data_IF_797723987847
#
_entry.id   IF_797723987847
#
_cell.length_a   1.000
_cell.length_b   1.000
_cell.length_c   1.000
_cell.angle_alpha   90.00
_cell.angle_beta   90.00
_cell.angle_gamma   90.00
#
_symmetry.space_group_name_H-M   'P 1'
#
loop_
_entity.id
_entity.type
_entity.pdbx_description
1 polymer ?
#
# COMPACT_ATOMS: atom_id res chain seq x y z
N UNK A 1 -4.84 5.88 -87.97
CA UNK A 1 -5.71 4.69 -86.60
C UNK A 1 -4.59 4.60 -85.74
N UNK A 2 -4.80 3.92 -84.53
CA UNK A 2 -3.60 4.62 -83.59
C UNK A 2 -3.77 3.88 -82.94
N UNK A 3 -3.00 4.01 -82.13
CA UNK A 3 -2.59 3.68 -80.13
C UNK A 3 -1.05 2.97 -80.11
N UNK A 4 -0.40 3.22 -79.30
CA UNK A 4 -0.59 4.31 -77.70
C UNK A 4 0.24 4.51 -77.21
N UNK A 5 1.43 5.53 -76.91
CA UNK A 5 1.94 5.86 -75.30
C UNK A 5 1.71 5.04 -74.45
N UNK A 6 2.80 4.32 -74.11
CA UNK A 6 2.63 3.22 -72.92
C UNK A 6 3.27 4.18 -71.64
N UNK A 7 2.35 4.47 -70.76
CA UNK A 7 2.36 5.24 -69.40
C UNK A 7 3.37 4.96 -68.65
N UNK A 8 4.19 6.25 -67.66
CA UNK A 8 5.19 5.86 -66.65
C UNK A 8 3.86 5.88 -65.93
N UNK A 9 3.82 4.85 -64.89
CA UNK A 9 3.59 4.75 -63.63
C UNK A 9 4.38 5.40 -62.44
N UNK A 10 3.78 6.33 -61.84
CA UNK A 10 4.38 6.51 -60.06
C UNK A 10 4.09 5.82 -59.20
N UNK A 11 5.19 5.11 -58.66
CA UNK A 11 5.34 4.84 -57.54
C UNK A 11 5.17 6.57 -56.52
N UNK A 12 4.41 6.26 -56.21
CA UNK A 12 4.41 6.94 -54.37
C UNK A 12 4.48 5.67 -53.56
N UNK A 13 5.86 6.05 -53.11
CA UNK A 13 5.86 5.35 -51.91
C UNK A 13 6.11 6.06 -51.26
N UNK A 14 5.05 6.14 -49.93
CA UNK A 14 4.73 6.67 -49.16
C UNK A 14 5.60 6.35 -47.89
N UNK A 15 6.92 7.57 -47.83
CA UNK A 15 7.68 7.50 -46.43
C UNK A 15 6.73 8.69 -45.56
N UNK A 16 5.84 8.40 -44.73
CA UNK A 16 5.38 9.21 -43.43
C UNK A 16 4.66 8.62 -42.36
N UNK A 17 5.56 8.68 -41.22
CA UNK A 17 4.83 8.45 -39.89
C UNK A 17 4.73 7.19 -39.80
N UNK A 18 5.63 5.83 -39.28
CA UNK A 18 5.28 5.36 -38.11
C UNK A 18 5.59 6.14 -36.63
N UNK A 19 4.84 5.69 -36.17
CA UNK A 19 4.35 6.68 -34.52
C UNK A 19 4.67 5.62 -33.91
N UNK A 20 5.82 5.73 -33.00
CA UNK A 20 6.24 4.51 -32.20
C UNK A 20 4.96 3.72 -31.52
N UNK A 21 3.79 3.28 -31.62
CA UNK A 21 2.70 2.56 -30.96
C UNK A 21 3.59 2.33 -29.55
N UNK A 22 2.80 3.30 -28.53
CA UNK A 22 3.16 2.69 -26.97
C UNK A 22 2.72 1.09 -26.93
N UNK A 23 3.99 0.31 -25.98
CA UNK A 23 3.54 -0.63 -25.77
C UNK A 23 3.29 -0.85 -24.59
N UNK A 24 1.92 -0.73 -24.81
CA UNK A 24 0.50 -1.42 -23.97
C UNK A 24 0.70 -3.20 -23.84
N UNK A 25 2.02 -3.20 -22.99
CA UNK A 25 1.77 -5.04 -22.74
C UNK A 25 1.82 -4.45 -21.40
N UNK A 26 0.30 -4.83 -21.49
CA UNK A 26 0.06 -5.39 -19.72
C UNK A 26 0.19 -6.80 -19.95
N UNK A 27 1.56 -7.48 -19.27
CA UNK A 27 0.96 -8.83 -18.69
C UNK A 27 -0.28 -8.82 -17.61
N UNK A 28 -1.20 -9.79 -17.93
CA UNK A 28 -2.53 -10.24 -16.86
C UNK A 28 -2.31 -9.99 -15.37
N UNK A 29 -1.43 -11.38 -15.38
CA UNK A 29 -0.76 -11.91 -14.36
C UNK A 29 -0.51 -11.26 -13.10
N UNK A 30 -0.08 -9.73 -13.55
CA UNK A 30 0.64 -8.92 -11.84
C UNK A 30 0.09 -7.58 -11.36
N UNK A 31 -0.78 -7.50 -11.93
CA UNK A 31 -2.18 -6.23 -11.91
C UNK A 31 -2.80 -7.10 -10.93
N UNK A 32 -3.14 -8.34 -11.54
CA UNK A 32 -4.03 -8.87 -10.82
C UNK A 32 -4.07 -9.76 -9.26
N UNK A 33 -2.59 -10.11 -9.28
CA UNK A 33 -2.21 -10.38 -7.76
C UNK A 33 -2.76 -9.33 -6.95
N UNK A 34 -1.74 -8.12 -7.25
CA UNK A 34 -2.06 -7.17 -6.02
C UNK A 34 -3.34 -6.32 -6.13
N UNK A 35 -4.11 -6.74 -6.79
CA UNK A 35 -5.72 -6.68 -7.39
C UNK A 35 -6.29 -7.53 -6.05
N UNK A 36 -5.58 -8.43 -5.97
CA UNK A 36 -6.25 -10.23 -4.38
C UNK A 36 -6.07 -8.97 -3.41
N UNK A 37 -5.11 -8.42 -3.54
CA UNK A 37 -4.63 -8.09 -1.47
C UNK A 37 -4.82 -6.69 -1.25
N UNK A 38 -4.96 -5.64 -2.22
CA UNK A 38 -5.39 -4.27 -2.37
C UNK A 38 -6.48 -4.00 -3.47
N UNK A 39 -7.87 -3.34 -2.79
CA UNK A 39 -8.89 -2.79 -2.86
C UNK A 39 -8.80 -2.09 -4.51
N UNK A 40 -7.51 -0.74 -4.25
CA UNK A 40 -7.12 -0.39 -5.64
C UNK A 40 -5.29 -0.72 -5.77
N UNK A 41 -5.59 -0.42 -6.68
CA UNK A 41 -4.18 -0.36 -7.40
C UNK A 41 -3.76 0.63 -8.23
N UNK A 42 -2.86 1.45 -8.10
CA UNK A 42 -2.75 2.49 -9.17
C UNK A 42 -1.22 3.44 -9.33
N UNK A 43 -0.86 3.77 -10.32
CA UNK A 43 0.44 4.25 -10.57
C UNK A 43 0.58 5.67 -9.60
N UNK A 44 2.57 5.50 -9.06
CA UNK A 44 2.62 6.52 -8.24
C UNK A 44 1.79 7.73 -8.58
N UNK A 45 1.96 7.99 -9.91
CA UNK A 45 1.50 9.55 -10.89
C UNK A 45 -0.02 9.49 -10.11
N UNK A 46 -0.84 9.10 -10.64
CA UNK A 46 -2.60 8.60 -10.57
C UNK A 46 -2.64 9.13 -8.60
N UNK A 47 -2.05 8.09 -8.03
CA UNK A 47 -2.33 8.66 -6.76
C UNK A 47 -1.69 9.75 -5.88
N UNK A 48 -0.94 10.59 -6.53
CA UNK A 48 -0.07 11.63 -6.24
C UNK A 48 -1.53 12.94 -6.90
N UNK A 49 -1.94 12.38 -7.86
CA UNK A 49 -2.82 13.68 -8.31
C UNK A 49 -3.90 13.51 -7.56
N UNK A 50 -4.34 12.36 -7.36
CA UNK A 50 -6.02 12.23 -6.44
C UNK A 50 -5.51 12.74 -4.77
N UNK A 51 -4.30 12.94 -4.21
CA UNK A 51 -3.99 13.39 -2.95
C UNK A 51 -3.92 14.77 -2.72
N UNK A 52 -3.73 15.40 -4.13
CA UNK A 52 -4.00 16.80 -4.49
C UNK A 52 -4.87 17.74 -4.22
N UNK A 53 -4.83 18.65 -3.33
CA UNK A 53 -5.81 19.56 -3.31
C UNK A 53 -6.35 20.05 -4.19
N UNK A 54 -7.87 20.51 -4.97
CA UNK A 54 -8.25 21.06 -6.02
C UNK A 54 -7.85 22.17 -6.17
N UNK A 55 -7.16 23.16 -5.48
CA UNK A 55 -6.81 24.45 -6.04
C UNK A 55 -5.21 24.47 -6.34
N UNK A 56 -4.72 22.88 -6.10
CA UNK A 56 -3.52 22.98 -6.81
C UNK A 56 -2.98 22.44 -8.49
N UNK A 57 -3.91 23.76 -8.79
CA UNK A 57 -4.16 23.20 -10.76
C UNK A 57 -2.62 23.38 -11.33
N UNK A 58 -1.74 24.37 -10.98
CA UNK A 58 -0.52 24.78 -11.55
C UNK A 58 0.31 23.02 -11.20
N UNK A 59 0.54 22.57 -9.78
CA UNK A 59 1.39 21.64 -9.56
C UNK A 59 0.65 20.26 -10.00
N UNK A 60 -0.68 20.10 -10.39
CA UNK A 60 -0.82 19.17 -11.11
C UNK A 60 -0.96 18.67 -12.53
N UNK A 61 -0.78 20.05 -12.86
CA UNK A 61 -0.66 20.13 -14.61
C UNK A 61 1.41 19.68 -14.68
N UNK A 62 1.79 20.32 -13.91
CA UNK A 62 3.28 20.18 -14.13
C UNK A 62 3.40 18.72 -13.40
N UNK A 63 3.03 17.57 -13.17
CA UNK A 63 3.13 16.41 -12.14
C UNK A 63 2.91 15.82 -13.39
N UNK A 64 1.23 16.26 -14.18
CA UNK A 64 1.00 15.44 -15.05
C UNK A 64 1.80 15.24 -16.38
N UNK A 65 2.31 16.35 -16.60
CA UNK A 65 3.18 16.85 -17.98
C UNK A 65 4.66 16.28 -17.59
N UNK A 66 4.77 15.65 -16.29
CA UNK A 66 6.85 15.43 -16.29
C UNK A 66 6.68 14.02 -17.10
N UNK A 67 7.74 14.43 -17.32
CA UNK A 67 8.50 13.19 -19.20
C UNK A 67 8.30 13.55 -20.34
N UNK A 68 7.12 14.46 -20.68
CA UNK A 68 7.03 14.63 -21.60
C UNK A 68 7.87 15.47 -22.66
N UNK A 69 8.49 16.31 -21.85
CA UNK A 69 9.53 17.00 -22.30
C UNK A 69 10.94 16.31 -23.26
N UNK A 70 11.38 17.24 -23.95
CA UNK A 70 12.35 17.25 -25.35
C UNK A 70 14.12 16.99 -24.57
N UNK A 71 13.73 18.09 -23.40
CA UNK A 71 14.77 18.83 -22.54
C UNK A 71 15.34 17.92 -21.39
N UNK A 72 14.32 16.96 -20.81
CA UNK A 72 14.44 16.71 -19.55
C UNK A 72 15.52 16.44 -18.74
N UNK A 73 15.69 17.04 -17.55
CA UNK A 73 17.09 16.47 -16.98
C UNK A 73 16.85 14.73 -16.67
N UNK A 74 18.01 14.16 -16.05
CA UNK A 74 17.85 13.06 -15.76
C UNK A 74 17.48 12.64 -14.43
N UNK A 75 17.56 13.35 -13.64
CA UNK A 75 16.57 13.39 -12.55
C UNK A 75 15.16 13.41 -12.45
N UNK A 76 14.79 13.87 -13.76
CA UNK A 76 13.29 14.51 -14.15
C UNK A 76 12.75 13.29 -14.62
N UNK A 77 13.50 12.57 -16.07
CA UNK A 77 13.85 11.51 -16.45
C UNK A 77 13.07 10.50 -15.31
N UNK A 78 14.22 9.52 -14.71
CA UNK A 78 14.16 9.15 -13.29
C UNK A 78 12.89 9.34 -12.53
N UNK A 79 12.35 10.54 -12.46
CA UNK A 79 10.93 10.76 -11.39
C UNK A 79 10.16 10.61 -12.05
N UNK A 80 9.97 10.92 -13.31
CA UNK A 80 8.90 10.59 -14.45
C UNK A 80 8.53 8.85 -14.58
N UNK A 81 9.99 8.19 -14.81
CA UNK A 81 9.60 6.60 -14.61
C UNK A 81 9.42 6.13 -13.46
N UNK A 82 9.58 6.65 -12.20
CA UNK A 82 9.40 5.94 -11.19
C UNK A 82 7.93 6.28 -11.33
N UNK A 83 7.21 7.30 -11.02
CA UNK A 83 5.73 7.81 -11.00
C UNK A 83 4.72 7.04 -12.48
N UNK A 84 5.37 6.59 -13.51
CA UNK A 84 4.24 6.02 -14.44
C UNK A 84 4.38 4.63 -14.27
N UNK A 85 5.81 3.63 -14.15
CA UNK A 85 6.34 2.89 -13.23
C UNK A 85 5.35 1.83 -11.68
N UNK A 86 6.21 2.78 -10.84
CA UNK A 86 5.64 2.34 -9.57
C UNK A 86 4.49 2.24 -9.61
N UNK A 87 3.75 0.89 -8.50
CA UNK A 87 2.60 1.02 -8.32
C UNK A 87 2.36 1.10 -7.16
N UNK A 88 0.87 1.52 -6.48
CA UNK A 88 0.36 2.06 -4.88
C UNK A 88 -0.17 1.54 -4.58
N UNK A 89 -0.53 0.32 -4.16
CA UNK A 89 -1.62 -0.61 -3.75
C UNK A 89 -2.28 0.35 -2.10
N UNK A 90 -3.39 0.88 -1.78
CA UNK A 90 -4.30 1.31 -0.87
C UNK A 90 -4.73 0.00 0.01
N UNK A 91 -4.69 -0.09 0.95
CA UNK A 91 -5.70 -0.58 2.04
C UNK A 91 -7.13 -0.14 1.85
N UNK A 92 -8.25 -1.29 2.29
CA UNK A 92 -9.09 -0.85 2.63
C UNK A 92 -9.10 0.57 3.34
N UNK A 93 -10.12 1.20 2.88
CA UNK A 93 -10.66 2.36 3.60
C UNK A 93 -11.30 2.30 4.82
N UNK A 94 -10.07 2.57 6.03
CA UNK A 94 -11.02 2.70 7.34
C UNK A 94 -12.15 3.29 7.39
N UNK A 95 -13.09 3.36 7.56
CA UNK A 95 -14.32 4.34 7.80
C UNK A 95 -13.79 5.56 8.88
N UNK A 96 -13.58 7.07 8.37
CA UNK A 96 -13.53 8.12 9.06
C UNK A 96 -13.41 8.40 10.42
N UNK A 97 -13.12 8.06 11.27
CA UNK A 97 -12.22 8.04 12.08
C UNK A 97 -11.16 8.86 12.63
N UNK A 98 -11.07 10.35 11.85
CA UNK A 98 -9.80 11.34 11.58
C UNK A 98 -8.60 10.79 12.39
N UNK A 99 -7.94 9.46 12.05
CA UNK A 99 -6.75 9.45 12.41
C UNK A 99 -5.58 10.31 11.36
N UNK A 100 -5.76 10.74 10.39
CA UNK A 100 -5.27 12.05 9.56
C UNK A 100 -5.19 13.44 10.75
N UNK A 101 -6.21 13.71 11.31
CA UNK A 101 -5.69 14.89 12.00
C UNK A 101 -4.88 14.36 13.10
N UNK A 102 -4.92 13.23 13.32
CA UNK A 102 -3.56 13.17 14.76
C UNK A 102 -2.51 12.75 14.30
N UNK A 103 -3.00 12.35 13.12
CA UNK A 103 -0.80 11.66 12.59
C UNK A 103 -0.38 13.02 12.06
N UNK A 104 -1.31 14.46 11.59
CA UNK A 104 -0.21 15.40 11.06
C UNK A 104 -0.21 16.36 12.25
N UNK A 105 -0.98 16.61 13.74
CA UNK A 105 -0.59 16.76 14.58
C UNK A 105 0.83 15.77 15.33
N UNK A 106 0.38 14.65 15.11
CA UNK A 106 1.70 14.38 15.97
C UNK A 106 3.55 14.79 14.71
N UNK A 107 3.01 14.63 13.28
CA UNK A 107 4.11 14.76 12.82
C UNK A 107 4.47 16.80 13.10
N UNK A 108 3.21 17.30 13.40
CA UNK A 108 3.94 18.64 13.73
C UNK A 108 4.86 18.93 15.00
N UNK A 109 4.59 18.03 15.87
CA UNK A 109 4.85 17.43 17.49
C UNK A 109 6.30 17.59 17.19
N UNK A 110 6.05 16.11 16.27
CA UNK A 110 7.83 15.61 15.74
C UNK A 110 8.83 16.71 15.45
N UNK A 111 8.58 17.14 14.31
CA UNK A 111 9.07 18.13 13.55
C UNK A 111 9.51 19.43 14.31
N UNK A 112 9.10 19.76 15.31
CA UNK A 112 9.35 20.74 16.31
C UNK A 112 10.44 20.38 16.81
N UNK A 113 10.49 18.81 17.70
CA UNK A 113 11.42 18.60 18.39
C UNK A 113 12.83 18.47 18.02
N UNK A 114 13.29 18.09 16.52
CA UNK A 114 14.20 18.32 15.81
C UNK A 114 15.19 19.79 15.70
N UNK A 115 14.19 20.80 16.10
CA UNK A 115 15.64 22.13 16.23
C UNK A 115 14.94 23.35 16.50
N UNK A 116 15.30 23.64 17.57
CA UNK A 116 15.60 25.39 18.15
C UNK A 116 15.94 26.35 17.01
N UNK A 117 16.12 26.15 15.71
CA UNK A 117 16.77 26.91 15.00
C UNK A 117 16.25 27.40 13.36
N UNK A 118 15.67 28.60 13.25
CA UNK A 118 15.27 29.08 12.15
C UNK A 118 14.64 28.71 11.01
N UNK A 119 13.26 28.31 10.99
CA UNK A 119 12.80 27.61 9.30
C UNK A 119 13.34 29.42 8.51
N UNK A 120 14.18 29.18 7.48
CA UNK A 120 14.71 29.91 6.19
C UNK A 120 13.36 29.64 5.24
N UNK A 121 12.79 30.12 4.70
CA UNK A 121 11.97 30.16 3.78
C UNK A 121 12.63 30.81 2.56
N UNK A 122 12.96 29.89 2.17
CA UNK A 122 14.26 29.88 0.47
C UNK A 122 15.20 28.73 1.02
N UNK A 123 15.29 26.75 0.55
CA UNK A 123 16.06 26.23 -0.08
C UNK A 123 15.50 25.59 -0.67
N UNK A 124 15.81 25.84 -2.08
CA UNK A 124 15.11 24.82 -3.03
C UNK A 124 15.31 22.87 -2.71
N UNK A 125 15.79 22.04 -3.72
CA UNK A 125 15.93 20.77 -3.99
C UNK A 125 16.73 20.25 -2.49
N UNK A 126 17.62 20.55 -2.03
CA UNK A 126 18.42 20.34 -1.25
C UNK A 126 17.45 20.01 0.68
N UNK A 127 16.50 21.24 0.56
CA UNK A 127 15.69 21.24 2.00
C UNK A 127 15.22 19.96 1.73
N UNK A 128 14.36 19.25 0.82
CA UNK A 128 13.82 18.17 0.80
C UNK A 128 14.38 17.22 0.76
N UNK A 129 15.83 17.18 0.77
CA UNK A 129 16.50 15.73 1.43
C UNK A 129 16.25 15.56 3.21
N UNK A 130 16.40 16.66 3.35
CA UNK A 130 16.66 16.44 5.11
C UNK A 130 15.17 16.52 5.45
N UNK A 131 13.92 17.18 4.42
CA UNK A 131 12.73 17.13 5.25
C UNK A 131 12.42 15.21 4.58
N UNK A 132 12.87 14.73 3.60
CA UNK A 132 12.28 13.50 3.33
C UNK A 132 12.78 12.64 4.34
N UNK A 133 14.03 12.95 4.68
CA UNK A 133 14.36 11.82 5.81
C UNK A 133 13.75 12.18 7.20
N UNK A 134 13.78 13.05 7.57
CA UNK A 134 12.53 13.31 9.17
C UNK A 134 11.14 12.77 8.60
N UNK A 135 10.70 12.47 7.02
CA UNK A 135 9.30 12.27 7.33
C UNK A 135 10.13 10.73 6.99
N UNK A 136 10.78 9.96 7.01
CA UNK A 136 11.26 8.51 6.65
C UNK A 136 11.17 8.25 8.60
N UNK A 137 11.85 9.34 9.30
CA UNK A 137 11.84 9.15 10.91
C UNK A 137 10.98 8.79 10.97
N UNK A 138 9.85 9.89 11.09
CA UNK A 138 8.54 10.23 12.02
C UNK A 138 7.91 8.97 11.40
N UNK A 139 7.38 8.43 9.79
CA UNK A 139 6.77 7.01 9.51
C UNK A 139 7.37 6.36 10.42
N UNK A 140 8.65 5.70 10.54
CA UNK A 140 9.21 4.63 11.40
C UNK A 140 8.22 4.59 12.97
N UNK A 141 8.66 5.79 13.45
CA UNK A 141 8.27 6.22 14.84
C UNK A 141 6.88 6.11 15.02
N UNK A 142 6.24 6.39 13.89
CA UNK A 142 4.57 6.21 13.69
C UNK A 142 3.97 4.97 14.01
N UNK A 143 4.96 4.16 13.23
CA UNK A 143 4.30 2.61 12.72
C UNK A 143 4.71 1.72 14.29
N UNK A 144 6.00 2.21 15.25
CA UNK A 144 5.90 2.00 15.90
C UNK A 144 5.03 2.48 17.33
N UNK A 145 4.81 3.40 17.17
CA UNK A 145 3.97 4.34 18.17
C UNK A 145 2.60 3.37 18.11
N UNK A 146 2.48 3.28 17.07
CA UNK A 146 0.46 2.23 17.03
C UNK A 146 0.64 0.56 17.64
N UNK A 147 1.69 0.18 17.76
CA UNK A 147 2.05 -0.94 18.32
C UNK A 147 1.80 -1.16 19.76
N UNK A 148 1.52 -1.88 20.20
CA UNK A 148 1.37 -2.35 21.64
C UNK A 148 2.55 -2.85 22.08
N UNK A 149 2.42 -2.49 23.44
CA UNK A 149 4.04 -2.44 24.34
C UNK A 149 5.02 -3.69 23.59
N UNK A 150 6.02 -4.17 23.12
CA UNK A 150 6.42 -5.52 22.58
C UNK A 150 5.87 -6.20 21.84
N UNK A 151 5.18 -5.64 20.91
CA UNK A 151 4.66 -5.91 20.06
C UNK A 151 5.18 -5.08 18.49
N UNK A 152 5.84 -6.01 17.27
CA UNK A 152 6.61 -5.64 16.46
C UNK A 152 5.73 -5.20 15.04
N UNK A 153 5.74 -3.58 14.61
CA UNK A 153 5.02 -3.15 13.63
C UNK A 153 5.31 -4.37 12.11
N UNK A 154 4.29 -5.00 11.29
CA UNK A 154 4.33 -5.64 10.15
C UNK A 154 4.51 -4.50 9.00
N UNK A 155 5.60 -3.72 9.05
CA UNK A 155 6.25 -3.46 7.88
C UNK A 155 7.47 -3.28 7.81
N UNK A 156 7.92 -3.42 6.17
CA UNK A 156 8.94 -3.31 5.33
C UNK A 156 10.21 -2.62 6.01
N UNK A 157 9.36 -1.12 6.14
CA UNK A 157 10.55 0.07 6.81
C UNK A 157 10.70 -0.32 8.45
N UNK A 158 9.90 -0.80 8.82
CA UNK A 158 10.37 -1.48 10.61
C UNK A 158 11.50 -2.50 10.44
N UNK A 159 11.76 -3.03 9.05
CA UNK A 159 12.76 -4.18 9.53
C UNK A 159 14.19 -3.43 9.45
N UNK A 160 15.01 -4.25 10.72
CA UNK A 160 16.03 -3.98 11.58
C UNK A 160 15.89 -2.58 12.32
N UNK A 161 14.57 -2.23 13.01
CA UNK A 161 14.85 -1.24 14.21
C UNK A 161 14.03 -1.83 14.66
N UNK A 162 14.66 -1.57 17.01
CA UNK A 162 13.83 -1.86 17.65
C UNK A 162 13.51 -0.99 18.65
N UNK A 163 12.00 -1.23 19.26
CA UNK A 163 12.26 -0.29 20.67
C UNK A 163 13.12 -0.67 21.63
N UNK A 164 13.81 0.62 22.11
CA UNK A 164 14.80 0.51 23.33
C UNK A 164 13.61 0.39 24.90
N UNK A 165 14.01 -0.55 25.03
CA UNK A 165 12.96 -0.58 26.61
C UNK A 165 14.55 -0.21 27.60
N UNK A 166 15.46 0.09 27.62
CA UNK A 166 16.57 0.94 28.21
C UNK A 166 16.96 2.30 27.41
N UNK A 167 17.22 3.17 27.90
CA UNK A 167 18.27 4.48 27.81
C UNK A 167 19.30 4.53 27.20
N UNK A 168 19.46 2.91 26.67
CA UNK A 168 21.17 3.16 26.32
C UNK A 168 21.60 3.49 25.18
N UNK A 169 22.07 5.15 25.19
CA UNK A 169 22.23 5.74 24.41
C UNK A 169 22.94 5.74 22.95
N UNK A 170 23.94 4.51 23.61
CA UNK A 170 24.89 3.53 22.04
C UNK A 170 24.36 3.00 21.15
N UNK A 171 23.05 3.04 20.50
CA UNK A 171 22.43 2.44 20.07
C UNK A 171 22.10 3.80 18.89
N UNK A 172 22.71 3.17 17.36
CA UNK A 172 22.88 4.73 16.43
C UNK A 172 21.61 5.17 15.81
N UNK A 173 20.20 5.58 16.35
CA UNK A 173 19.65 6.00 15.35
C UNK A 173 18.79 7.72 15.72
N UNK A 174 18.30 8.18 14.84
CA UNK A 174 18.33 9.60 14.92
C UNK A 174 16.41 9.57 15.43
N UNK A 175 15.93 8.54 15.55
CA UNK A 175 14.67 8.12 16.12
C UNK A 175 14.58 8.15 17.63
N UNK A 176 13.63 8.93 17.79
CA UNK A 176 13.05 8.68 19.63
C UNK A 176 12.78 7.25 19.88
N UNK A 177 13.47 6.63 21.29
CA UNK A 177 13.17 5.34 21.99
C UNK A 177 13.40 4.03 20.46
N UNK A 178 14.00 4.34 19.18
CA UNK A 178 13.98 3.47 18.41
C UNK A 178 15.04 3.23 18.00
N UNK A 179 15.76 1.78 17.62
CA UNK A 179 17.46 2.07 17.16
C UNK A 179 17.26 0.84 16.42
N UNK A 180 18.48 1.56 15.22
CA UNK A 180 18.51 0.40 13.97
C UNK A 180 19.31 -0.64 14.58
N UNK A 181 19.00 -1.79 14.72
CA UNK A 181 20.06 -3.00 14.84
C UNK A 181 20.53 -3.35 13.80
N UNK A 182 19.73 -3.82 12.42
CA UNK A 182 20.05 -3.89 11.04
C UNK A 182 19.97 -2.65 10.48
N UNK A 183 21.16 -2.43 9.18
CA UNK A 183 20.76 -1.47 8.15
C UNK A 183 19.23 -2.28 7.12
N UNK A 184 18.49 -1.08 6.99
CA UNK A 184 17.43 -1.38 5.92
C UNK A 184 17.78 -0.50 5.18
N UNK A 185 17.27 -1.51 3.49
CA UNK A 185 18.01 -1.05 2.82
C UNK A 185 16.76 -0.21 2.19
N UNK A 186 15.34 -0.41 2.66
CA UNK A 186 14.14 -0.09 2.15
C UNK A 186 14.19 1.75 2.71
N UNK A 187 14.59 1.88 3.57
CA UNK A 187 14.44 3.47 4.57
C UNK A 187 15.46 4.09 3.63
N UNK A 188 16.64 3.63 3.51
CA UNK A 188 17.84 3.95 2.74
C UNK A 188 17.39 4.74 1.82
N UNK A 189 16.73 3.67 0.65
CA UNK A 189 16.32 4.17 -0.50
C UNK A 189 15.14 5.21 -0.71
N UNK A 190 14.63 5.68 0.14
CA UNK A 190 13.49 6.47 0.51
C UNK A 190 13.89 7.86 0.66
N UNK A 191 15.10 7.59 1.26
CA UNK A 191 15.96 9.10 1.55
C UNK A 191 16.99 9.72 0.66
N UNK A 192 16.76 9.15 -0.61
CA UNK A 192 17.80 9.00 -1.75
C UNK A 192 16.59 9.42 -3.10
N UNK A 193 17.36 9.50 -4.06
CA UNK A 193 16.39 9.96 -5.24
C UNK A 193 15.71 8.72 -5.41
N UNK A 194 14.19 9.24 -6.31
CA UNK A 194 13.47 10.40 -6.69
C UNK A 194 12.98 10.88 -5.37
N UNK A 195 13.07 10.24 -4.52
CA UNK A 195 11.42 10.71 -3.62
C UNK A 195 12.00 12.25 -3.22
N UNK A 196 13.37 12.48 -2.71
CA UNK A 196 13.40 14.09 -2.28
C UNK A 196 12.49 15.12 -3.07
N UNK A 197 12.88 14.77 -4.60
CA UNK A 197 12.71 15.35 -5.82
C UNK A 197 10.91 15.55 -5.92
N UNK A 198 10.63 14.06 -5.46
CA UNK A 198 8.71 13.94 -5.57
C UNK A 198 8.45 15.14 -4.55
N UNK A 199 9.23 14.73 -3.33
CA UNK A 199 8.57 16.28 -1.76
C UNK A 199 8.69 17.29 -2.61
N UNK A 200 9.81 17.66 -3.19
CA UNK A 200 10.07 18.77 -3.88
C UNK A 200 9.11 19.56 -4.19
N UNK A 201 8.77 18.66 -5.43
CA UNK A 201 7.84 18.67 -6.41
C UNK A 201 6.68 19.18 -6.01
N UNK A 202 5.92 18.40 -4.75
CA UNK A 202 4.52 18.27 -4.27
C UNK A 202 4.43 19.65 -3.71
N UNK A 203 5.45 20.29 -2.61
CA UNK A 203 5.68 21.69 -2.18
C UNK A 203 5.04 21.37 -0.98
N UNK A 204 4.40 22.52 -0.15
CA UNK A 204 3.62 22.11 0.84
C UNK A 204 3.21 21.47 1.45
N UNK A 205 2.22 20.83 0.45
CA UNK A 205 1.05 19.98 0.79
C UNK A 205 1.78 18.63 1.00
N UNK A 206 3.02 18.74 -0.18
CA UNK A 206 3.87 17.37 0.17
C UNK A 206 4.48 16.10 1.17
N UNK A 207 4.46 17.02 2.46
CA UNK A 207 4.55 16.49 3.66
C UNK A 207 3.80 15.36 4.18
N UNK A 208 2.27 15.59 3.85
CA UNK A 208 1.27 14.81 4.09
C UNK A 208 0.90 13.75 3.26
N UNK A 209 0.95 14.43 2.11
CA UNK A 209 0.71 13.22 1.28
C UNK A 209 2.25 11.98 0.93
N UNK A 210 3.53 12.58 1.43
CA UNK A 210 4.33 11.59 1.71
C UNK A 210 4.28 10.76 2.91
N UNK A 211 4.18 11.05 3.69
CA UNK A 211 3.51 10.67 5.52
C UNK A 211 2.23 9.86 5.03
N UNK A 212 1.31 9.85 4.24
CA UNK A 212 0.15 9.39 3.87
C UNK A 212 0.84 7.62 3.03
N UNK A 213 1.50 7.95 1.94
CA UNK A 213 2.41 7.14 1.00
C UNK A 213 2.74 6.22 1.83
N UNK A 214 3.75 6.59 2.69
CA UNK A 214 4.60 5.48 3.13
C UNK A 214 4.31 5.20 4.02
N UNK A 215 2.94 5.50 4.99
CA UNK A 215 2.46 4.65 6.31
C UNK A 215 1.43 3.60 6.18
N UNK A 216 0.58 4.18 5.13
CA UNK A 216 -0.93 3.84 4.89
C UNK A 216 -1.04 2.89 3.37
N UNK A 217 0.03 3.34 2.26
CA UNK A 217 -0.05 2.51 0.92
C UNK A 217 1.07 1.50 0.95
N UNK A 218 1.23 1.08 -0.22
CA UNK A 218 2.20 -0.29 -0.36
C UNK A 218 2.89 0.18 -1.38
N UNK A 219 3.82 0.39 -1.72
CA UNK A 219 4.70 1.43 -2.84
C UNK A 219 5.64 -0.17 -3.36
N UNK A 220 5.36 -0.55 -4.70
CA UNK A 220 5.94 -1.64 -5.74
C UNK A 220 6.91 -0.67 -7.01
N UNK A 221 8.31 -1.26 -6.78
CA UNK A 221 9.29 -0.09 -7.96
C UNK A 221 9.41 -1.37 -8.64
N UNK A 222 9.21 -0.78 -9.92
CA UNK A 222 9.47 -1.84 -11.23
C UNK A 222 11.06 -1.80 -11.15
N UNK A 223 11.72 -3.12 -11.52
CA UNK A 223 13.15 -3.35 -11.45
C UNK A 223 13.42 -3.65 -12.92
N UNK A 224 14.65 -3.31 -13.37
CA UNK A 224 14.77 -3.47 -15.27
C UNK A 224 15.55 -4.83 -15.24
N UNK A 225 15.46 -5.10 -14.49
CA UNK A 225 16.22 -6.93 -14.27
C UNK A 225 15.22 -7.95 -14.76
N UNK A 226 15.22 -8.14 -16.06
CA UNK A 226 13.87 -9.51 -16.25
C UNK A 226 12.40 -8.83 -16.76
N UNK A 227 11.67 -9.45 -16.94
CA UNK A 227 10.09 -9.39 -17.29
C UNK A 227 8.95 -8.82 -16.36
N UNK A 228 9.09 -7.44 -16.20
CA UNK A 228 7.78 -6.45 -15.17
C UNK A 228 8.08 -7.01 -13.59
N UNK A 229 9.32 -7.45 -13.09
CA UNK A 229 9.57 -7.50 -11.89
C UNK A 229 9.79 -6.13 -11.10
N UNK A 230 9.19 -6.34 -9.55
CA UNK A 230 8.76 -5.51 -8.79
C UNK A 230 9.45 -5.65 -7.59
N UNK A 231 9.61 -4.78 -6.78
CA UNK A 231 10.05 -4.65 -5.64
C UNK A 231 9.38 -3.69 -5.06
N UNK A 232 9.04 -4.64 -3.27
CA UNK A 232 7.71 -3.77 -2.55
C UNK A 232 9.10 -2.85 -2.01
N UNK A 233 8.42 -1.30 -1.65
CA UNK A 233 9.64 -0.34 -0.60
C UNK A 233 9.19 -0.02 0.60
N UNK A 234 7.65 0.07 0.58
CA UNK A 234 7.00 0.20 1.49
C UNK A 234 5.75 -0.62 1.88
N UNK A 235 5.11 -0.48 3.38
CA UNK A 235 3.62 -0.91 3.61
C UNK A 235 3.81 -2.83 4.25
N UNK A 236 2.90 -3.24 4.25
CA UNK A 236 2.74 -4.90 4.92
C UNK A 236 3.74 -5.84 4.30
N UNK A 237 4.68 -6.03 4.35
CA UNK A 237 4.77 -7.17 3.07
C UNK A 237 3.72 -8.58 2.48
N UNK A 238 4.22 -8.51 1.31
CA UNK A 238 3.14 -9.04 0.57
C UNK A 238 2.54 -10.40 0.84
N UNK A 239 3.62 -11.40 1.35
CA UNK A 239 3.51 -12.59 2.29
C UNK A 239 2.65 -12.76 3.74
N UNK A 240 2.25 -11.17 3.85
CA UNK A 240 1.48 -11.04 5.22
C UNK A 240 0.51 -10.56 4.82
N UNK A 241 -0.30 -10.55 3.73
CA UNK A 241 -1.30 -10.16 3.05
C UNK A 241 -2.39 -11.04 2.92
N UNK A 242 -3.86 -10.60 4.10
CA UNK A 242 -4.36 -11.71 3.53
C UNK A 242 -4.97 -11.59 2.13
N UNK A 243 -5.55 -12.48 1.18
CA UNK A 243 -6.09 -12.63 0.06
C UNK A 243 -7.49 -12.58 0.16
N UNK A 244 -8.07 -11.37 -0.39
CA UNK A 244 -9.43 -11.53 -0.82
C UNK A 244 -10.00 -13.07 -1.31
N UNK A 245 -10.23 -13.34 -1.23
CA UNK A 245 -11.24 -14.52 -1.82
C UNK A 245 -12.37 -13.96 -2.35
N UNK A 246 -12.27 -14.14 -3.78
CA UNK A 246 -14.00 -13.68 -4.07
C UNK A 246 -15.00 -14.53 -3.89
N UNK A 247 -15.58 -14.18 -2.98
CA UNK A 247 -16.45 -15.11 -2.04
C UNK A 247 -17.22 -14.42 -1.13
N UNK A 248 -16.78 -13.02 -0.34
CA UNK A 248 -17.06 -12.94 0.92
C UNK A 248 -18.72 -11.97 0.54
N UNK A 249 -19.49 -13.21 0.11
CA UNK A 249 -20.43 -12.87 -0.22
C UNK A 249 -21.35 -13.33 1.87
N UNK A 250 -21.90 -12.67 2.52
CA UNK A 250 -21.67 -13.17 4.03
C UNK A 250 -21.91 -14.28 3.99
N UNK A 251 -21.09 -15.02 4.68
CA UNK A 251 -21.19 -16.81 4.34
C UNK A 251 -21.91 -16.86 6.01
N UNK A 252 -23.28 -17.46 5.15
CA UNK A 252 -24.29 -18.47 6.04
C UNK A 252 -22.73 -19.59 6.92
N UNK A 253 -22.94 -19.29 8.04
CA UNK A 253 -21.88 -20.76 8.64
C UNK A 253 -22.02 -22.05 8.22
N UNK A 254 -21.00 -22.00 7.00
CA UNK A 254 -21.05 -23.57 6.75
C UNK A 254 -20.30 -24.33 7.64
N UNK A 255 -21.06 -24.74 8.76
CA UNK A 255 -20.25 -25.45 9.64
C UNK A 255 -19.36 -26.57 9.36
N UNK A 256 -18.20 -26.73 9.52
CA UNK A 256 -17.48 -27.67 8.91
C UNK A 256 -17.62 -28.93 9.45
N UNK A 257 -17.62 -30.38 8.74
CA UNK A 257 -17.94 -31.81 8.69
C UNK A 257 -17.75 -31.84 10.03
N UNK A 258 -16.25 -31.43 10.73
CA UNK A 258 -15.60 -31.47 11.97
C UNK A 258 -16.42 -30.98 13.05
N UNK A 259 -17.43 -29.98 12.93
CA UNK A 259 -18.10 -29.43 14.17
C UNK A 259 -19.49 -30.62 14.42
N UNK A 260 -19.90 -31.53 13.48
CA UNK A 260 -20.69 -32.61 13.70
C UNK A 260 -20.72 -33.67 14.91
N UNK A 261 -20.60 -33.24 16.06
CA UNK A 261 -20.46 -34.15 17.22
C UNK A 261 -21.12 -35.36 17.08
N UNK A 262 -21.15 -36.50 16.92
CA UNK A 262 -21.92 -37.13 16.85
C UNK A 262 -21.98 -37.81 18.32
N UNK A 263 -23.08 -37.85 19.57
CA UNK A 263 -22.74 -37.94 20.54
C UNK A 263 -23.28 -39.39 20.63
N UNK A 264 -22.37 -40.65 20.53
CA UNK A 264 -22.24 -41.82 20.86
C UNK A 264 -23.08 -42.67 22.10
N UNK A 265 -22.99 -41.50 23.18
CA UNK A 265 -23.40 -42.10 24.85
C UNK A 265 -24.94 -42.42 24.97
N UNK A 266 -26.06 -41.93 24.04
CA UNK A 266 -27.07 -42.09 24.61
C UNK A 266 -28.70 -43.22 22.97
N UNK A 267 -27.74 -43.26 22.41
CA UNK A 267 -28.52 -44.20 21.34
C UNK A 267 -28.80 -45.48 21.32
N UNK A 268 -27.68 -46.21 22.64
CA UNK A 268 -28.35 -47.37 22.41
C UNK A 268 -29.02 -48.26 23.58
N UNK A 269 -28.86 -47.27 24.99
CA UNK A 269 -29.86 -47.58 26.19
C UNK A 269 -30.83 -46.47 26.43
N UNK A 270 -31.51 -45.67 25.11
CA UNK A 270 -32.60 -44.92 25.10
C UNK A 270 -33.91 -45.52 25.46
N UNK A 271 -34.96 -45.75 26.73
CA UNK A 271 -35.83 -46.08 26.75
C UNK A 271 -36.56 -45.10 25.79
N UNK A 272 -37.50 -45.83 25.08
CA UNK A 272 -38.83 -45.16 23.96
C UNK A 272 -39.94 -44.63 25.05
N UNK A 273 -39.90 -43.04 24.33
CA UNK A 273 -40.99 -42.29 25.10
C UNK A 273 -42.41 -42.54 25.08
N UNK A 274 -43.03 -43.40 25.98
CA UNK A 274 -44.59 -43.67 25.63
C UNK A 274 -45.52 -42.63 25.66
N UNK A 275 -46.78 -42.26 24.77
CA UNK A 275 -47.47 -41.39 25.74
C UNK A 275 -48.45 -42.14 26.57
N UNK A 276 -49.51 -41.36 26.97
CA UNK A 276 -50.37 -41.68 28.06
C UNK A 276 -50.89 -43.03 27.75
N UNK A 277 -51.12 -43.62 26.75
CA UNK A 277 -51.84 -45.09 26.04
C UNK A 277 -51.24 -46.07 25.62
N UNK A 278 -49.69 -45.89 26.23
CA UNK A 278 -48.62 -47.16 26.14
C UNK A 278 -47.66 -46.81 24.77
N UNK A 279 -48.13 -46.05 23.68
CA UNK A 279 -47.73 -46.54 22.73
C UNK A 279 -46.26 -45.54 22.15
N UNK A 280 -45.76 -45.75 21.35
CA UNK A 280 -44.31 -44.88 21.50
C UNK A 280 -44.41 -43.92 20.67
N UNK A 281 -43.89 -42.79 21.16
CA UNK A 281 -43.95 -41.40 20.49
C UNK A 281 -42.75 -41.13 19.59
N UNK A 282 -43.30 -41.35 18.21
CA UNK A 282 -42.02 -40.78 17.13
C UNK A 282 -42.01 -39.52 17.36
N UNK A 283 -40.72 -39.02 17.51
CA UNK A 283 -40.02 -37.36 17.36
C UNK A 283 -39.15 -37.21 18.36
N UNK A 284 -38.23 -35.91 17.80
CA UNK A 284 -36.86 -35.66 18.64
C UNK A 284 -37.92 -35.02 19.71
N UNK A 285 -37.42 -35.35 21.01
CA UNK A 285 -37.20 -34.15 22.13
C UNK A 285 -36.34 -32.72 21.85
N UNK A 286 -36.45 -31.91 22.55
CA UNK A 286 -35.59 -30.79 22.55
C UNK A 286 -34.90 -30.60 23.47
N UNK A 287 -33.73 -30.83 23.87
CA UNK A 287 -32.12 -31.37 25.12
C UNK A 287 -32.56 -29.53 25.11
N UNK A 288 -32.76 -29.35 26.38
CA UNK A 288 -32.98 -28.53 27.34
C UNK A 288 -31.66 -28.60 28.00
N UNK A 289 -30.43 -28.04 27.19
CA UNK A 289 -29.19 -27.55 27.70
C UNK A 289 -29.48 -27.13 29.48
N UNK A 290 -29.25 -27.60 30.95
CA UNK A 290 -29.48 -27.22 32.05
C UNK A 290 -28.39 -25.96 32.27
N UNK A 291 -29.38 -24.79 32.53
CA UNK A 291 -28.44 -23.63 32.55
C UNK A 291 -27.95 -23.79 33.89
N UNK A 292 -26.32 -22.97 33.92
CA UNK A 292 -25.18 -23.07 34.57
C UNK A 292 -25.98 -22.41 35.78
N UNK A 293 -25.94 -22.85 37.35
CA UNK A 293 -26.15 -22.21 38.72
C UNK A 293 -25.40 -20.79 38.94
N UNK A 294 -26.57 -20.07 38.89
CA UNK A 294 -25.49 -18.65 39.21
C UNK A 294 -25.24 -18.84 40.92
N UNK A 295 -23.52 -18.46 40.66
CA UNK A 295 -22.98 -18.23 42.36
C UNK A 295 -22.39 -17.30 41.72
#
# INVERSE_FOLDING_TARGET
>A
MPRGKKRKRSTNDASANQSPASSKHYTPVKKDILQQHYPLVCTLREYVLSELPDSSRIRRKKIAALGSGADASEVESQLARVLDTALVGTGPSTPKTDPGASTWEQWVSFSQKGDESYVTISKGIASSFGKQSEIVDFVIWLLFSREKAGAWPKHVLCDGFRKSARDDQSARSTIPGIYSYYPNFHEKALREAPWPHLLALLGQAGEKVMIDLLSKCSVFLKVNAGLDNYIQITGIPLSELDTKTPGDVPKSHVRKPSEITLVRSRIFYARPTTTAKGLVQAGFKHIRTPSPPFS
#
